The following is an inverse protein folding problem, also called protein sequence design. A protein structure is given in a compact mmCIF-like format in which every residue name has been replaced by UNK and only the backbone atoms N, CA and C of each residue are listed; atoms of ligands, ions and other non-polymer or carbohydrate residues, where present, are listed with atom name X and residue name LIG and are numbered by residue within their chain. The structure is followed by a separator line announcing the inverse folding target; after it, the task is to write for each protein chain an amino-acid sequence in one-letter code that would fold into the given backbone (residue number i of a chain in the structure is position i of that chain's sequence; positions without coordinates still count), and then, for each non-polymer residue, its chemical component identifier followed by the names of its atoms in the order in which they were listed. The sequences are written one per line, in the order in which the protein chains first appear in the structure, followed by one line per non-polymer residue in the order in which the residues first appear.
data_IF_460490529862
#
_entry.id   IF_460490529862
#
_cell.length_a   1.000
_cell.length_b   1.000
_cell.length_c   1.000
_cell.angle_alpha   90.00
_cell.angle_beta   90.00
_cell.angle_gamma   90.00
#
_symmetry.space_group_name_H-M   'P 1'
#
loop_
_entity.id
_entity.type
_entity.pdbx_description
1 polymer ?
#
# COMPACT_ATOMS: atom_id res chain seq x y z
N UNK A 1 -3.03 -1.84 -24.95
CA UNK A 1 -3.19 -0.79 -24.03
C UNK A 1 -3.23 -1.51 -22.47
N UNK A 2 -2.30 -1.35 -21.87
CA UNK A 2 -2.17 -1.86 -20.30
C UNK A 2 -2.54 -0.60 -19.99
N UNK A 3 -3.50 -0.53 -19.24
CA UNK A 3 -3.70 1.04 -18.14
C UNK A 3 -2.69 0.48 -17.15
N UNK A 4 -2.15 1.33 -17.12
CA UNK A 4 -0.90 1.69 -16.01
C UNK A 4 -1.51 2.78 -14.99
N UNK A 5 -1.92 1.59 -13.63
CA UNK A 5 -2.77 2.00 -12.78
C UNK A 5 -2.17 3.49 -12.12
N UNK A 6 -2.70 4.41 -11.78
CA UNK A 6 -3.01 5.87 -11.21
C UNK A 6 -1.32 6.06 -10.90
N UNK A 7 -0.54 6.33 -11.09
CA UNK A 7 0.34 6.94 -10.70
C UNK A 7 0.62 7.90 -10.04
N UNK A 8 0.22 7.75 -8.25
CA UNK A 8 0.21 8.42 -6.94
C UNK A 8 1.51 9.09 -6.61
N UNK A 9 1.30 10.49 -6.64
CA UNK A 9 2.73 11.10 -6.19
C UNK A 9 2.32 11.37 -4.99
N UNK A 10 3.28 10.45 -4.03
CA UNK A 10 3.19 10.16 -2.47
C UNK A 10 3.42 11.86 -2.01
N UNK A 11 3.97 12.44 -0.73
CA UNK A 11 4.35 13.64 -0.15
C UNK A 11 5.13 13.42 -0.13
N UNK A 12 6.32 12.73 -0.54
CA UNK A 12 7.92 12.59 -0.98
C UNK A 12 8.11 13.66 -1.97
N UNK A 13 7.56 13.30 -2.75
CA UNK A 13 7.26 13.97 -4.60
C UNK A 13 7.90 12.35 -5.83
N UNK A 14 7.82 11.67 -5.09
CA UNK A 14 8.16 10.28 -5.94
C UNK A 14 6.98 9.84 -6.56
N UNK A 15 6.95 9.01 -7.90
CA UNK A 15 5.86 8.02 -8.24
C UNK A 15 5.59 7.01 -7.27
N UNK A 16 4.46 6.44 -6.87
CA UNK A 16 4.11 5.38 -6.34
C UNK A 16 3.00 4.40 -7.37
N UNK A 17 2.84 3.87 -7.50
CA UNK A 17 1.89 2.53 -8.11
C UNK A 17 1.42 2.09 -7.18
N UNK A 18 -0.27 2.03 -7.24
CA UNK A 18 -1.25 1.07 -5.66
C UNK A 18 -1.48 -0.14 -6.69
N UNK A 19 -1.49 -1.48 -5.58
CA UNK A 19 -1.67 -2.90 -6.18
C UNK A 19 -2.67 -3.21 -4.75
N UNK A 20 -4.15 -4.06 -5.06
CA UNK A 20 -4.23 -4.50 -4.15
C UNK A 20 -3.58 -5.98 -4.06
N UNK A 21 -3.43 -6.33 -2.54
CA UNK A 21 -2.96 -7.75 -2.21
C UNK A 21 -3.77 -8.08 -1.26
N UNK A 22 -4.73 -9.60 -0.82
CA UNK A 22 -4.95 -10.39 -0.40
C UNK A 22 -4.09 -11.52 -0.41
N UNK A 23 -4.09 -11.88 0.75
CA UNK A 23 -3.67 -12.82 1.59
C UNK A 23 -4.42 -14.69 0.67
N UNK A 24 -3.52 -15.49 0.66
CA UNK A 24 -4.35 -16.49 0.00
C UNK A 24 -4.72 -17.44 1.50
N UNK A 25 -3.81 -17.22 2.28
CA UNK A 25 -4.02 -18.39 3.79
C UNK A 25 -5.05 -17.47 4.50
N UNK A 26 -6.18 -17.86 5.12
CA UNK A 26 -6.76 -17.23 6.11
C UNK A 26 -5.76 -16.79 7.70
N UNK A 27 -6.11 -15.66 8.42
CA UNK A 27 -5.58 -15.72 9.57
C UNK A 27 -5.26 -16.58 10.94
N UNK A 28 -5.50 -16.38 11.74
CA UNK A 28 -5.51 -17.22 12.46
C UNK A 28 -7.15 -17.52 13.47
N UNK A 29 -7.89 -16.42 13.17
CA UNK A 29 -9.06 -16.42 13.47
C UNK A 29 -10.13 -16.55 11.87
N UNK A 30 -9.36 -17.56 10.91
CA UNK A 30 -10.05 -17.90 9.87
C UNK A 30 -10.45 -16.38 8.95
N UNK A 31 -9.97 -15.70 9.01
CA UNK A 31 -9.92 -14.50 8.21
C UNK A 31 -9.21 -14.09 7.55
N UNK A 32 -9.27 -13.64 6.17
CA UNK A 32 -8.51 -12.99 5.11
C UNK A 32 -8.51 -11.49 4.78
N UNK A 33 -6.94 -11.17 5.26
CA UNK A 33 -6.32 -10.10 5.37
C UNK A 33 -6.65 -9.57 3.83
N UNK A 34 -6.94 -8.13 3.55
CA UNK A 34 -6.95 -7.15 2.32
C UNK A 34 -5.82 -6.06 2.81
N UNK A 35 -4.67 -5.24 1.72
CA UNK A 35 -4.17 -4.63 1.97
C UNK A 35 -3.72 -3.80 0.64
N UNK A 36 -3.19 -2.81 0.70
CA UNK A 36 -2.85 -1.76 0.11
C UNK A 36 -1.18 -2.05 0.00
N UNK A 37 -0.75 -2.33 -1.74
CA UNK A 37 0.84 -2.17 -1.53
C UNK A 37 1.03 -1.20 -2.46
N UNK A 38 1.70 0.07 -2.31
CA UNK A 38 2.43 0.66 -2.67
C UNK A 38 4.00 0.22 -3.74
N UNK A 39 3.94 0.37 -4.84
CA UNK A 39 5.19 0.27 -5.46
C UNK A 39 5.84 1.52 -5.39
N UNK A 40 7.08 1.72 -5.06
CA UNK A 40 8.09 3.10 -5.28
C UNK A 40 8.69 2.83 -6.52
N UNK A 41 8.71 3.54 -7.14
CA UNK A 41 9.51 3.51 -8.60
C UNK A 41 10.84 4.73 -8.34
N UNK A 42 11.30 4.51 -9.28
CA UNK A 42 13.03 5.22 -9.57
C UNK A 42 12.43 6.52 -10.36
N UNK A 43 12.79 7.62 -10.28
CA UNK A 43 12.89 9.15 -10.77
C UNK A 43 12.30 8.28 -12.81
N UNK A 44 13.18 7.89 -12.96
CA UNK A 44 12.93 7.28 -14.63
C UNK A 44 11.68 6.68 -14.72
N UNK A 45 11.23 6.21 -13.52
CA UNK A 45 10.08 4.94 -13.56
C UNK A 45 10.21 4.02 -14.33
N UNK A 46 11.48 3.50 -14.59
CA UNK A 46 12.07 2.35 -15.48
C UNK A 46 12.29 1.51 -13.96
N UNK A 47 12.34 1.27 -13.10
CA UNK A 47 12.56 -0.31 -12.09
C UNK A 47 11.94 0.42 -10.79
N UNK A 48 11.30 -0.15 -10.14
CA UNK A 48 10.63 -0.30 -8.72
C UNK A 48 12.20 -0.31 -7.51
N UNK A 49 12.20 1.21 -6.96
CA UNK A 49 13.10 1.24 -6.07
C UNK A 49 13.02 0.60 -4.73
N UNK A 50 11.79 0.12 -4.14
CA UNK A 50 11.24 -0.02 -3.06
C UNK A 50 9.26 -0.74 -2.94
N UNK A 51 8.92 -0.84 -2.29
CA UNK A 51 7.11 -1.01 -1.83
C UNK A 51 7.07 -0.23 -0.32
N UNK A 52 6.09 0.14 -0.14
CA UNK A 52 5.45 0.33 1.14
C UNK A 52 4.41 -0.25 1.25
N UNK A 53 3.91 -1.17 2.36
CA UNK A 53 2.66 -2.12 2.67
C UNK A 53 2.20 -1.57 3.70
N UNK A 54 0.61 -1.63 3.14
CA UNK A 54 -0.67 -0.82 4.69
C UNK A 54 -0.94 -2.12 5.12
N UNK A 55 -1.01 -2.63 6.74
CA UNK A 55 -1.81 -3.09 7.16
C UNK A 55 -2.79 -3.73 6.67
N UNK A 56 -3.17 -4.75 7.34
CA UNK A 56 -4.77 -5.17 6.53
C UNK A 56 -6.09 -4.28 7.10
N UNK A 57 -6.41 -3.76 5.70
CA UNK A 57 -7.04 -2.61 5.90
C UNK A 57 -8.76 -3.59 6.28
N UNK A 58 -8.91 -4.63 5.42
CA UNK A 58 -10.04 -5.07 5.67
C UNK A 58 -10.13 -6.49 5.97
N UNK A 59 -10.92 -7.41 6.46
CA UNK A 59 -10.61 -8.62 6.46
C UNK A 59 -11.64 -9.78 6.43
N UNK A 60 -12.10 -10.52 5.77
CA UNK A 60 -13.33 -11.00 5.02
C UNK A 60 -13.16 -12.42 5.62
N UNK A 61 -14.27 -13.38 5.31
CA UNK A 61 -14.64 -14.50 5.55
C UNK A 61 -14.04 -15.44 4.27
N UNK A 62 -13.93 -14.26 3.49
CA UNK A 62 -13.10 -15.03 1.31
C UNK A 62 -12.39 -14.06 1.27
N UNK A 63 -11.17 -14.10 0.55
CA UNK A 63 -10.46 -13.06 0.17
C UNK A 63 -11.65 -12.46 -0.71
N UNK A 64 -12.35 -12.72 -1.85
CA UNK A 64 -13.41 -12.04 -2.69
C UNK A 64 -14.18 -10.60 -1.55
N UNK A 65 -14.69 -11.44 -0.10
CA UNK A 65 -15.43 -10.21 0.70
C UNK A 65 -14.23 -9.43 1.24
N UNK A 66 -13.01 -9.77 1.35
CA UNK A 66 -12.01 -8.47 2.44
C UNK A 66 -11.55 -7.78 0.85
N UNK A 67 -11.53 -8.35 -0.20
CA UNK A 67 -10.91 -7.16 -1.43
C UNK A 67 -11.88 -6.50 -1.84
N UNK A 68 -13.15 -6.52 -2.09
CA UNK A 68 -14.08 -5.68 -2.16
C UNK A 68 -14.43 -4.65 -1.85
N UNK A 69 -14.22 -4.26 -0.64
CA UNK A 69 -14.80 -2.86 0.41
C UNK A 69 -12.92 -2.56 0.11
N UNK A 70 -11.98 -3.06 -0.51
CA UNK A 70 -10.48 -2.62 -0.63
C UNK A 70 -10.59 -2.04 -1.97
N UNK A 71 -11.38 -2.77 -2.67
CA UNK A 71 -11.44 -2.33 -4.48
C UNK A 71 -11.98 -1.18 -4.32
N UNK A 72 -13.20 -0.81 -3.68
CA UNK A 72 -13.90 0.49 -3.49
C UNK A 72 -13.50 1.71 -3.60
N UNK A 73 -12.40 1.40 -2.34
CA UNK A 73 -11.78 2.35 -1.87
C UNK A 73 -11.52 3.48 -3.16
N UNK A 74 -11.83 4.68 -2.97
CA UNK A 74 -11.53 6.19 -3.75
C UNK A 74 -9.82 5.75 -3.88
N UNK A 75 -9.58 6.70 -5.26
CA UNK A 75 -7.98 6.96 -5.24
C UNK A 75 -7.87 8.56 -3.74
N UNK A 76 -8.37 9.43 -3.30
CA UNK A 76 -8.45 9.78 -2.22
C UNK A 76 -8.33 9.08 -0.85
N UNK A 77 -9.00 7.85 -0.67
CA UNK A 77 -8.79 7.13 0.62
C UNK A 77 -7.33 6.46 0.57
N UNK A 78 -6.60 5.62 -0.85
CA UNK A 78 -5.49 5.37 -1.12
C UNK A 78 -4.57 6.27 -1.40
N UNK A 79 -4.41 7.38 -1.67
CA UNK A 79 -3.77 8.26 -1.69
C UNK A 79 -3.54 8.81 0.06
N UNK A 80 -4.78 9.11 0.67
CA UNK A 80 -4.10 9.05 2.51
C UNK A 80 -3.35 7.96 2.80
N UNK A 81 -3.50 6.57 2.27
CA UNK A 81 -3.16 5.51 3.45
C UNK A 81 -1.47 5.40 2.67
N UNK A 82 -1.04 6.18 1.76
CA UNK A 82 -0.06 5.96 1.16
C UNK A 82 0.71 6.99 2.10
N UNK A 83 0.20 8.59 1.80
CA UNK A 83 0.81 9.58 2.86
C UNK A 83 1.03 9.30 4.45
N UNK A 84 0.08 8.32 4.85
CA UNK A 84 0.57 8.04 6.45
C UNK A 84 1.95 7.02 6.58
N UNK A 85 1.84 6.35 5.39
CA UNK A 85 2.46 5.04 4.94
C UNK A 85 4.36 5.65 4.61
N UNK A 86 4.19 6.76 4.17
CA UNK A 86 5.25 7.84 4.18
C UNK A 86 5.46 8.14 5.12
N UNK A 87 5.15 8.70 5.75
CA UNK A 87 4.91 9.45 7.44
C UNK A 87 5.68 8.35 8.28
N UNK A 88 4.89 7.10 8.62
CA UNK A 88 5.53 6.16 9.54
C UNK A 88 6.84 5.90 9.28
N UNK A 89 7.15 5.57 7.79
CA UNK A 89 8.71 5.38 6.85
C UNK A 89 9.43 6.41 7.51
N UNK A 90 9.06 7.37 7.15
CA UNK A 90 10.23 8.67 7.33
C UNK A 90 10.22 9.10 9.37
N UNK A 91 9.30 8.92 9.74
CA UNK A 91 9.54 8.14 11.62
C UNK A 91 10.48 7.24 11.92
N UNK A 92 10.20 6.12 11.22
CA UNK A 92 11.23 5.30 11.37
C UNK A 92 12.78 5.22 11.19
N UNK A 93 13.04 5.96 10.57
CA UNK A 93 14.25 6.27 10.00
C UNK A 93 15.20 7.57 11.12
N UNK A 94 14.11 8.12 11.96
CA UNK A 94 14.53 9.01 13.37
C UNK A 94 15.47 8.62 14.60
N UNK A 95 15.07 6.97 14.80
CA UNK A 95 15.48 6.31 15.97
C UNK A 95 16.79 5.84 16.25
N UNK A 96 17.76 6.52 15.48
CA UNK A 96 18.88 6.11 15.13
C UNK A 96 19.98 7.33 16.04
N UNK A 97 19.60 7.17 17.64
CA UNK A 97 20.49 8.09 18.45
C UNK A 97 21.77 7.76 18.42
N UNK A 98 23.10 8.68 19.01
CA UNK A 98 23.92 7.82 19.96
C UNK A 98 23.39 9.44 21.02
N UNK A 99 23.46 8.94 22.37
CA UNK A 99 23.66 9.88 23.54
C UNK A 99 25.52 10.43 23.67
#
# INVERSE_FOLDING_TARGET
MHERAPAFSGSDGQSYSVGTYVDDAPDPQGRYGAALLFVRWSDAGDRPVGHLETEYLFQGATPADALTPLLALTLQDVKRHLDDCIEKQGRGMGEGGPG
#
